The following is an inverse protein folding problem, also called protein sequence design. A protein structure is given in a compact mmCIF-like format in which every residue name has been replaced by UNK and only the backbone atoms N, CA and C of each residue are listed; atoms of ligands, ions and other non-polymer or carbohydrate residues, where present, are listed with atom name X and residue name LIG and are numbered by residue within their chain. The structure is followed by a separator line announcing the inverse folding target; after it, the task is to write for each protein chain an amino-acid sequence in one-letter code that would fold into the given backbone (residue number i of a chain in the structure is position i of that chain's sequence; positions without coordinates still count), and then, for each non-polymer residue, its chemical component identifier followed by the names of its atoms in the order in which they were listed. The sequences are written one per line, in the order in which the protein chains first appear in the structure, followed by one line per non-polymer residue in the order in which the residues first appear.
data_IF_417187361970
#
_entry.id   IF_417187361970
#
_cell.length_a   1.000
_cell.length_b   1.000
_cell.length_c   1.000
_cell.angle_alpha   90.00
_cell.angle_beta   90.00
_cell.angle_gamma   90.00
#
_symmetry.space_group_name_H-M   'P 1'
#
loop_
_entity.id
_entity.type
_entity.pdbx_description
1 polymer ?
#
# COMPACT_ATOMS: atom_id res chain seq x y z
N UNK A 1 -16.56 -10.47 -26.50
CA UNK A 1 -18.02 -9.61 -25.61
C UNK A 1 -18.11 -10.61 -24.17
N UNK A 2 -17.35 -11.79 -23.80
CA UNK A 2 -17.15 -11.80 -22.51
C UNK A 2 -16.45 -10.66 -21.67
N UNK A 3 -15.70 -10.59 -22.00
CA UNK A 3 -14.59 -9.49 -21.48
C UNK A 3 -15.72 -8.53 -21.26
N UNK A 4 -16.18 -7.21 -22.22
CA UNK A 4 -17.21 -6.53 -22.19
C UNK A 4 -18.14 -6.92 -20.91
N UNK A 5 -18.61 -8.33 -20.96
CA UNK A 5 -19.64 -8.21 -19.60
C UNK A 5 -19.28 -8.23 -18.82
N UNK A 6 -17.70 -8.87 -18.61
CA UNK A 6 -17.17 -8.91 -16.98
C UNK A 6 -16.62 -7.36 -16.51
N UNK A 7 -16.66 -6.57 -17.40
CA UNK A 7 -16.40 -5.33 -17.12
C UNK A 7 -17.52 -4.36 -17.08
N UNK A 8 -18.54 -4.60 -17.58
CA UNK A 8 -19.63 -3.93 -17.20
C UNK A 8 -20.53 -4.12 -15.97
N UNK A 9 -19.82 -6.05 -15.40
CA UNK A 9 -20.58 -6.14 -13.81
C UNK A 9 -19.53 -5.95 -13.02
N UNK A 10 -18.17 -5.54 -13.38
CA UNK A 10 -17.71 -4.88 -12.33
C UNK A 10 -16.68 -5.82 -11.84
N UNK A 11 -16.39 -7.13 -12.74
CA UNK A 11 -15.58 -8.35 -12.03
C UNK A 11 -14.02 -7.73 -12.82
N UNK A 12 -13.85 -7.25 -13.80
CA UNK A 12 -12.56 -6.36 -14.31
C UNK A 12 -13.01 -4.96 -13.97
N UNK A 13 -11.94 -4.29 -12.97
CA UNK A 13 -12.28 -3.18 -12.76
C UNK A 13 -11.05 -2.27 -13.44
N UNK A 14 -10.40 -2.72 -14.31
CA UNK A 14 -9.41 -2.07 -15.36
C UNK A 14 -8.22 -2.63 -16.12
N UNK A 15 -7.67 -2.44 -16.57
CA UNK A 15 -6.16 -2.76 -16.65
C UNK A 15 -4.97 -2.09 -17.11
N UNK A 16 -4.34 -2.27 -16.31
CA UNK A 16 -2.89 -1.96 -16.50
C UNK A 16 -1.18 -2.53 -16.62
N UNK A 17 -0.58 -2.07 -16.91
CA UNK A 17 0.64 -2.37 -17.37
C UNK A 17 1.43 -2.90 -15.99
N UNK A 18 1.94 -3.87 -15.89
CA UNK A 18 2.89 -4.68 -15.01
C UNK A 18 4.08 -3.97 -15.19
N UNK A 19 4.42 -2.96 -14.67
CA UNK A 19 5.79 -2.61 -14.51
C UNK A 19 7.03 -3.36 -13.46
N UNK A 20 8.30 -3.31 -14.37
CA UNK A 20 8.98 -3.96 -13.64
C UNK A 20 9.73 -2.77 -12.85
N UNK A 21 9.85 -2.89 -10.92
CA UNK A 21 10.04 -1.44 -10.54
C UNK A 21 11.56 -1.56 -10.31
N UNK A 22 12.40 -2.79 -10.35
CA UNK A 22 13.53 -2.61 -10.43
C UNK A 22 14.08 -1.63 -11.92
N UNK A 23 13.52 -2.51 -12.86
CA UNK A 23 14.16 -1.22 -14.35
C UNK A 23 13.81 0.15 -14.61
N UNK A 24 12.42 0.51 -13.68
CA UNK A 24 12.36 1.76 -13.52
C UNK A 24 13.29 2.61 -12.64
N UNK A 25 14.09 1.84 -11.68
CA UNK A 25 14.52 2.73 -10.75
C UNK A 25 13.80 2.61 -9.05
N UNK A 26 13.14 1.91 -9.27
CA UNK A 26 12.53 1.74 -7.58
C UNK A 26 12.55 0.23 -7.46
N UNK A 27 13.74 0.11 -6.95
CA UNK A 27 13.52 -1.32 -6.40
C UNK A 27 13.71 -1.65 -4.91
N UNK A 28 13.50 -0.42 -4.52
CA UNK A 28 13.05 -0.79 -2.67
C UNK A 28 11.52 -0.59 -2.26
N UNK A 29 11.26 -1.95 -2.01
CA UNK A 29 9.84 -2.09 -1.10
C UNK A 29 10.24 -2.35 0.13
N UNK A 30 9.75 -1.44 0.74
CA UNK A 30 9.13 -1.29 2.47
C UNK A 30 7.61 -1.55 2.73
N UNK A 31 7.43 -2.64 4.12
CA UNK A 31 6.02 -2.56 4.71
C UNK A 31 6.10 -2.22 5.81
N UNK A 32 4.89 -1.13 5.99
CA UNK A 32 5.17 -0.39 7.52
C UNK A 32 3.98 -0.97 8.17
N UNK A 33 3.53 -1.13 9.47
CA UNK A 33 2.40 -1.23 10.34
C UNK A 33 2.69 -0.03 11.00
N UNK A 34 1.73 0.11 11.03
CA UNK A 34 1.31 1.79 11.65
C UNK A 34 0.35 1.91 12.67
N UNK A 35 0.37 2.35 13.65
CA UNK A 35 -1.21 2.35 14.63
C UNK A 35 -1.18 3.71 15.29
N UNK A 36 -2.13 4.50 15.49
CA UNK A 36 -2.85 5.64 15.54
C UNK A 36 -3.25 5.54 17.50
N UNK A 37 -2.94 6.97 17.87
CA UNK A 37 -2.97 6.87 19.07
C UNK A 37 -4.48 7.31 19.49
N UNK A 38 -5.01 7.63 18.47
CA UNK A 38 -6.64 7.91 18.59
C UNK A 38 -7.64 7.22 17.62
N UNK A 39 -8.19 6.41 18.18
CA UNK A 39 -9.32 5.52 16.98
C UNK A 39 -10.62 5.86 16.50
N UNK A 40 -11.13 7.18 16.62
CA UNK A 40 -12.44 8.10 16.62
C UNK A 40 -12.44 7.65 15.10
N UNK A 41 -13.41 8.55 14.94
CA UNK A 41 -14.30 8.57 13.06
C UNK A 41 -13.59 9.66 12.52
N UNK A 42 -13.24 10.70 13.31
CA UNK A 42 -12.30 11.56 12.87
C UNK A 42 -11.05 12.14 12.51
N UNK A 43 -10.13 11.54 13.37
CA UNK A 43 -8.26 10.80 12.87
C UNK A 43 -8.68 9.88 12.31
N UNK A 44 -9.71 8.84 12.02
CA UNK A 44 -8.96 8.19 11.49
C UNK A 44 -9.43 8.00 9.89
N UNK A 45 -10.37 9.12 10.01
CA UNK A 45 -10.84 9.89 8.19
C UNK A 45 -9.58 10.98 7.67
N UNK A 46 -9.04 11.19 8.70
CA UNK A 46 -7.66 12.14 8.61
C UNK A 46 -6.84 11.80 8.40
N UNK A 47 -6.47 10.25 8.67
CA UNK A 47 -5.11 9.75 8.52
C UNK A 47 -5.80 8.95 7.04
N UNK A 48 -6.82 8.54 6.66
CA UNK A 48 -7.34 8.20 5.95
C UNK A 48 -6.67 8.68 4.52
N UNK A 49 -6.97 10.09 4.46
CA UNK A 49 -6.86 10.99 3.27
C UNK A 49 -5.39 11.58 2.89
N UNK A 50 -4.76 11.56 4.26
CA UNK A 50 -3.45 12.00 4.35
C UNK A 50 -2.61 11.14 3.33
N UNK A 51 -3.05 9.50 3.42
CA UNK A 51 -2.41 8.72 2.66
C UNK A 51 -2.51 9.10 1.72
N UNK A 52 -3.76 8.92 1.19
CA UNK A 52 -4.14 8.88 -0.19
C UNK A 52 -3.59 9.50 -1.10
N UNK A 53 -3.21 11.13 -0.30
CA UNK A 53 -2.46 12.35 -0.81
C UNK A 53 -0.85 11.70 -1.22
N UNK A 54 -0.31 10.63 -0.46
CA UNK A 54 1.07 10.33 -0.38
C UNK A 54 1.48 9.41 -1.75
N UNK A 55 2.16 9.84 -2.74
CA UNK A 55 2.34 9.28 -4.07
C UNK A 55 3.07 7.50 -3.66
N UNK A 56 4.43 8.35 -2.97
CA UNK A 56 4.50 7.26 -2.77
C UNK A 56 4.22 5.44 -2.14
N UNK A 57 3.06 5.54 -1.50
CA UNK A 57 2.75 4.95 -0.97
C UNK A 57 1.64 4.15 -1.85
N UNK A 58 1.65 2.85 -2.34
CA UNK A 58 0.91 2.13 -3.56
C UNK A 58 -0.39 1.61 -2.94
N UNK A 59 0.18 1.29 -1.78
CA UNK A 59 -1.03 0.49 -1.28
C UNK A 59 -1.54 0.72 0.98
N UNK A 60 -2.40 0.79 1.20
CA UNK A 60 -2.94 0.83 2.65
C UNK A 60 -3.93 0.03 3.00
N UNK A 61 -3.75 -0.67 3.93
CA UNK A 61 -4.92 -1.46 4.36
C UNK A 61 -5.22 -1.27 5.58
N UNK A 62 -6.36 -1.29 6.41
CA UNK A 62 -6.75 -1.20 7.71
C UNK A 62 -6.96 -2.84 8.02
N UNK A 63 -5.86 -2.86 9.37
CA UNK A 63 -5.44 -4.63 9.48
C UNK A 63 -5.85 -4.70 10.86
N UNK A 64 -6.73 -6.04 10.91
CA UNK A 64 -6.98 -6.86 12.36
C UNK A 64 -5.35 -6.98 13.31
N UNK A 65 -5.88 -6.76 14.66
CA UNK A 65 -4.34 -7.01 14.75
C UNK A 65 -3.58 -6.40 15.82
N UNK A 66 -2.28 -6.44 16.02
CA UNK A 66 -1.88 -5.24 17.02
C UNK A 66 -1.12 -3.85 16.37
N UNK A 67 -1.00 -3.64 15.20
CA UNK A 67 -1.39 -2.74 14.64
C UNK A 67 -2.40 -2.36 13.47
N UNK A 68 -2.84 -1.05 12.90
CA UNK A 68 -4.12 -0.41 13.15
C UNK A 68 -4.14 -0.55 11.33
N UNK A 69 -3.06 -0.25 10.76
CA UNK A 69 -2.80 -0.15 9.15
C UNK A 69 -1.27 -0.68 8.78
N UNK A 70 -1.60 -1.05 7.21
CA UNK A 70 -0.33 -1.83 6.85
C UNK A 70 -0.25 -1.30 5.47
N UNK A 71 0.90 -0.82 5.16
CA UNK A 71 1.07 0.20 3.99
C UNK A 71 2.49 -0.30 3.53
N UNK A 72 2.26 0.06 1.90
CA UNK A 72 3.39 -0.90 0.89
C UNK A 72 3.88 0.36 0.30
N UNK A 73 5.60 0.31 0.49
CA UNK A 73 6.02 1.91 -0.22
C UNK A 73 6.97 1.62 -1.10
N UNK A 74 6.96 2.15 -2.25
CA UNK A 74 8.14 1.71 -3.36
C UNK A 74 8.88 2.85 -3.55
N UNK A 75 10.35 3.17 -3.46
CA UNK A 75 11.81 3.66 -3.15
C UNK A 75 12.79 3.48 -4.00
N UNK A 76 13.30 4.65 -4.54
CA UNK A 76 14.89 4.24 -5.40
C UNK A 76 15.87 3.79 -4.21
N UNK A 77 15.66 3.92 -2.60
CA UNK A 77 16.90 3.41 -2.55
C UNK A 77 16.93 4.14 -0.46
N UNK A 78 17.68 3.56 0.09
CA UNK A 78 17.57 4.02 1.65
C UNK A 78 17.73 5.25 2.24
N UNK A 79 17.89 6.39 1.01
CA UNK A 79 18.39 7.59 1.18
C UNK A 79 16.91 8.18 1.03
N UNK A 80 16.39 7.95 -0.31
CA UNK A 80 14.93 8.40 -0.75
C UNK A 80 14.17 7.75 0.49
N UNK A 81 14.08 6.55 1.68
CA UNK A 81 13.50 6.61 2.18
C UNK A 81 13.83 7.00 3.33
N UNK A 82 14.72 7.69 4.13
CA UNK A 82 14.90 8.10 5.40
C UNK A 82 14.10 9.98 4.79
N UNK A 83 14.36 10.34 3.73
CA UNK A 83 13.80 11.31 3.07
C UNK A 83 12.57 11.41 3.27
N UNK A 84 11.69 10.30 2.64
CA UNK A 84 10.24 9.99 2.92
C UNK A 84 9.63 10.10 4.30
N UNK A 85 10.29 9.37 5.31
CA UNK A 85 9.37 9.15 6.30
C UNK A 85 9.98 10.75 7.17
N UNK A 86 10.84 11.38 7.08
CA UNK A 86 11.04 12.67 7.90
C UNK A 86 9.98 13.62 7.18
N UNK A 87 10.37 13.86 5.65
CA UNK A 87 9.71 14.67 5.07
C UNK A 87 7.70 14.62 4.82
N UNK A 88 7.42 13.75 5.20
CA UNK A 88 5.97 13.35 4.44
C UNK A 88 5.35 12.12 5.71
N UNK A 89 5.88 11.11 6.41
CA UNK A 89 5.27 9.94 7.31
C UNK A 89 5.51 10.68 8.02
N UNK A 90 6.44 11.17 8.78
CA UNK A 90 6.13 12.21 10.23
C UNK A 90 5.34 12.95 10.85
N UNK A 91 4.77 13.49 9.23
CA UNK A 91 3.57 14.63 8.98
C UNK A 91 2.54 14.09 9.23
N UNK A 92 2.02 12.83 9.18
CA UNK A 92 0.85 12.50 9.12
C UNK A 92 0.35 12.34 10.18
N UNK A 93 -0.65 12.90 11.10
CA UNK A 93 -1.47 12.71 12.02
C UNK A 93 -2.35 12.10 12.17
N UNK A 94 -1.10 11.67 14.04
CA UNK A 94 -1.83 10.80 15.15
C UNK A 94 -1.15 9.36 14.98
N UNK A 95 -0.11 9.40 13.75
CA UNK A 95 0.13 8.14 13.84
C UNK A 95 1.64 8.20 15.39
N UNK A 96 1.44 6.87 15.78
CA UNK A 96 2.05 7.19 17.59
C UNK A 96 2.80 5.59 17.46
N UNK A 97 2.62 5.20 16.59
CA UNK A 97 4.01 3.84 16.60
C UNK A 97 4.17 3.13 14.76
N UNK A 98 5.12 2.89 14.64
CA UNK A 98 5.25 2.70 13.14
C UNK A 98 6.38 1.39 13.14
N UNK A 99 6.52 0.68 12.57
CA UNK A 99 7.57 -0.56 12.38
C UNK A 99 7.90 -0.69 10.71
N UNK A 100 8.48 -0.78 10.23
CA UNK A 100 9.05 -0.98 9.24
C UNK A 100 9.65 -2.17 8.53
N UNK A 101 9.75 -2.74 7.22
CA UNK A 101 9.97 -3.73 6.93
C UNK A 101 10.29 -3.86 5.54
N UNK A 102 12.16 -4.01 5.35
CA UNK A 102 12.45 -3.92 4.12
C UNK A 102 12.29 -5.22 3.45
N UNK A 103 11.82 -5.48 1.74
CA UNK A 103 11.98 -6.60 0.95
C UNK A 103 13.31 -6.71 0.79
N UNK A 104 13.83 -8.26 1.45
CA UNK A 104 15.07 -8.46 0.88
C UNK A 104 14.96 -9.33 -0.85
N UNK A 105 14.18 -9.94 -0.63
CA UNK A 105 13.82 -10.29 -1.83
C UNK A 105 11.98 -11.26 -2.07
N UNK A 106 11.85 -10.97 -3.16
CA UNK A 106 10.33 -11.23 -3.70
C UNK A 106 10.56 -13.03 -4.17
N UNK A 107 10.08 -13.52 -3.45
CA UNK A 107 9.45 -14.76 -2.96
C UNK A 107 8.73 -15.66 -4.70
N UNK A 108 7.16 -14.63 -4.37
CA UNK A 108 6.40 -14.85 -5.07
C UNK A 108 5.34 -13.98 -5.35
N UNK A 109 5.46 -13.24 -6.18
CA UNK A 109 4.20 -12.04 -6.68
C UNK A 109 3.04 -12.40 -7.91
N UNK A 110 1.76 -12.49 -7.74
CA UNK A 110 0.99 -13.23 -8.78
C UNK A 110 -0.08 -11.98 -8.50
N UNK A 111 -0.85 -11.87 -9.81
CA UNK A 111 -1.76 -10.38 -10.11
C UNK A 111 -3.24 -12.11 -10.09
N UNK A 112 -2.73 -13.08 -10.68
CA UNK A 112 -4.06 -14.08 -10.78
C UNK A 112 -4.79 -14.80 -9.70
N UNK A 113 -5.90 -13.97 -9.44
CA UNK A 113 -6.84 -15.32 -8.51
C UNK A 113 -7.20 -16.62 -8.68
N UNK A 114 -7.10 -16.48 -7.72
CA UNK A 114 -7.70 -18.03 -7.03
C UNK A 114 -8.90 -18.34 -7.52
N UNK A 115 -10.02 -18.32 -8.45
CA UNK A 115 -11.70 -17.75 -8.40
C UNK A 115 -11.99 -19.58 -8.30
N UNK A 116 -13.03 -19.27 -6.73
CA UNK A 116 -13.75 -19.88 -6.48
C UNK A 116 -14.62 -21.00 -7.69
N UNK A 117 -14.66 -22.36 -7.40
CA UNK A 117 -15.54 -23.57 -8.55
C UNK A 117 -16.61 -22.92 -8.37
N UNK A 118 -17.38 -23.13 -7.23
CA UNK A 118 -18.92 -23.20 -6.84
C UNK A 118 -19.66 -22.14 -6.35
N UNK A 119 -19.18 -20.87 -6.54
CA UNK A 119 -19.29 -19.35 -6.10
C UNK A 119 -20.66 -19.15 -7.09
#
# INVERSE_FOLDING_TARGET
ERIKRLENEGYIKGYVALVDNKKIGLPLIIFCNVSLAVHDDEHIERFKEEIRNIDEIMECYSTGGIYDFFVKVVLKDLDAYNQFVFEKLTKVHGIVKMQSSFVLNEIKHTTVLNIPKNS
#
